data_IF_988712999412
#
_entry.id   IF_988712999412
#
_cell.length_a   1.000
_cell.length_b   1.000
_cell.length_c   1.000
_cell.angle_alpha   90.00
_cell.angle_beta   90.00
_cell.angle_gamma   90.00
#
_symmetry.space_group_name_H-M   'P 1'
#
loop_
_entity.id
_entity.type
_entity.pdbx_description
1 polymer ?
#
# COMPACT_ATOMS: atom_id res chain seq x y z
N UNK A 1 21.54 -15.64 45.60
CA UNK A 1 20.83 -14.69 44.98
C UNK A 1 20.05 -14.87 43.80
N UNK A 2 19.30 -16.06 43.94
CA UNK A 2 18.36 -16.50 43.48
C UNK A 2 16.77 -16.98 44.67
N UNK A 3 17.55 -17.17 45.56
CA UNK A 3 16.83 -17.36 46.77
C UNK A 3 16.21 -15.89 47.32
N UNK A 4 17.04 -14.84 47.48
CA UNK A 4 16.48 -13.34 47.98
C UNK A 4 15.49 -12.84 46.98
N UNK A 5 15.53 -12.72 45.52
CA UNK A 5 14.85 -12.82 44.33
C UNK A 5 13.15 -13.14 44.57
N UNK A 6 13.23 -14.56 45.34
CA UNK A 6 12.04 -15.77 45.59
C UNK A 6 11.66 -14.79 46.73
N UNK A 7 11.42 -14.29 47.48
CA UNK A 7 10.88 -13.64 48.84
C UNK A 7 10.20 -12.36 48.25
N UNK A 8 11.47 -11.69 47.94
CA UNK A 8 10.55 -10.08 47.15
C UNK A 8 9.12 -10.40 46.20
N UNK A 9 9.18 -11.44 45.53
CA UNK A 9 7.92 -11.94 44.77
C UNK A 9 6.79 -12.45 45.74
N UNK A 10 6.55 -12.00 46.87
CA UNK A 10 5.83 -12.60 47.59
C UNK A 10 5.12 -11.32 48.37
N UNK A 11 6.20 -9.98 48.21
CA UNK A 11 5.68 -9.19 48.36
C UNK A 11 4.46 -8.27 47.64
N UNK A 12 3.25 -7.83 48.61
CA UNK A 12 2.70 -7.24 47.77
C UNK A 12 2.55 -6.25 47.02
N UNK A 13 3.58 -5.47 47.65
CA UNK A 13 4.16 -4.31 46.49
C UNK A 13 4.42 -4.32 45.39
N UNK A 14 5.43 -5.93 45.17
CA UNK A 14 6.00 -6.18 43.91
C UNK A 14 4.94 -6.88 42.99
N UNK A 15 3.93 -7.38 43.26
CA UNK A 15 2.71 -7.81 42.91
C UNK A 15 1.97 -6.53 42.03
N UNK A 16 2.20 -5.66 42.87
CA UNK A 16 1.20 -4.31 42.16
C UNK A 16 2.52 -3.65 41.59
N UNK A 17 3.15 -3.57 41.55
CA UNK A 17 4.50 -3.09 40.77
C UNK A 17 4.67 -3.90 39.27
N UNK A 18 4.26 -5.37 39.97
CA UNK A 18 4.44 -5.91 38.19
C UNK A 18 3.01 -5.84 37.29
N UNK A 19 1.77 -5.55 38.55
CA UNK A 19 0.53 -5.68 37.36
C UNK A 19 0.75 -3.96 36.94
N UNK A 20 1.52 -3.38 37.30
CA UNK A 20 1.33 -2.01 36.86
C UNK A 20 1.80 -1.34 35.45
N UNK A 21 2.86 -2.59 35.25
CA UNK A 21 4.11 -2.79 34.43
C UNK A 21 2.66 -3.66 33.29
N UNK A 22 2.72 -4.64 33.78
CA UNK A 22 1.97 -5.49 32.92
C UNK A 22 0.69 -4.62 32.33
N UNK A 23 0.23 -3.84 32.61
CA UNK A 23 -1.12 -3.19 32.37
C UNK A 23 -0.55 -1.70 31.50
N UNK A 24 0.52 -1.54 31.50
CA UNK A 24 0.93 -0.24 31.00
C UNK A 24 1.65 -0.99 29.87
N UNK A 25 2.19 -1.68 29.51
CA UNK A 25 2.67 -2.54 28.51
C UNK A 25 0.73 -3.25 27.60
N UNK A 26 0.20 -3.65 28.36
CA UNK A 26 -0.81 -3.71 27.55
C UNK A 26 -1.63 -2.75 26.85
N UNK A 27 -1.80 -1.54 27.65
CA UNK A 27 -1.97 -0.60 27.24
C UNK A 27 -1.14 0.25 25.88
N UNK A 28 -0.17 -0.17 26.35
CA UNK A 28 0.42 0.40 24.87
C UNK A 28 1.09 -0.33 23.90
N UNK A 29 0.55 -1.37 23.83
CA UNK A 29 1.02 -2.08 23.14
C UNK A 29 -0.84 -3.06 22.54
N UNK A 30 -1.28 -3.16 23.45
CA UNK A 30 -2.69 -3.45 23.09
C UNK A 30 -3.70 -2.29 22.50
N UNK A 31 -3.45 -1.08 22.75
CA UNK A 31 -4.40 -0.45 22.64
C UNK A 31 -4.04 0.52 21.13
N UNK A 32 -2.51 0.20 21.16
CA UNK A 32 -2.22 0.40 19.29
C UNK A 32 -2.17 -0.41 18.57
N UNK A 33 -2.35 -1.80 18.64
CA UNK A 33 -3.18 -2.36 17.80
C UNK A 33 -4.45 -2.61 17.72
N UNK A 34 -5.44 -2.13 18.70
CA UNK A 34 -6.72 -1.60 18.46
C UNK A 34 -7.45 -0.23 17.95
N UNK A 35 -6.25 0.40 17.78
CA UNK A 35 -6.56 1.40 16.51
C UNK A 35 -5.76 0.78 14.94
N UNK A 36 -6.23 -0.70 14.44
CA UNK A 36 -6.03 -0.93 13.43
C UNK A 36 -6.58 0.61 12.62
N UNK A 37 -5.46 0.37 11.17
CA UNK A 37 -5.50 0.87 10.23
C UNK A 37 -6.31 1.99 9.58
N UNK A 38 -6.42 3.11 10.59
CA UNK A 38 -7.08 3.79 10.45
C UNK A 38 -6.83 4.55 9.03
N UNK A 39 -7.77 4.36 7.73
CA UNK A 39 -7.57 4.79 6.79
C UNK A 39 -7.80 6.27 6.76
N UNK A 40 -6.61 6.56 6.66
CA UNK A 40 -6.42 7.95 6.58
C UNK A 40 -7.05 8.23 5.04
N UNK A 41 -8.01 8.89 4.95
CA UNK A 41 -8.73 9.56 3.39
C UNK A 41 -8.61 11.05 3.22
N UNK A 42 -8.37 10.87 2.46
CA UNK A 42 -7.55 12.46 1.51
C UNK A 42 -8.85 13.00 0.84
N UNK A 43 -9.33 12.21 0.17
CA UNK A 43 -10.61 12.45 -0.47
C UNK A 43 -11.81 11.49 -0.52
N UNK A 44 -12.93 12.35 -1.08
CA UNK A 44 -13.94 11.01 -1.03
C UNK A 44 -14.56 11.47 -2.60
N UNK A 45 -14.70 10.50 -3.61
CA UNK A 45 -15.04 10.47 -5.30
C UNK A 45 -16.19 10.04 -5.58
N UNK A 46 -17.39 10.72 -5.10
CA UNK A 46 -18.30 9.27 -5.71
C UNK A 46 -18.61 8.20 -4.65
N UNK A 47 -18.36 8.43 -3.57
CA UNK A 47 -18.60 7.55 -2.28
C UNK A 47 -17.57 6.21 -1.85
N UNK A 48 -16.26 6.56 -3.32
CA UNK A 48 -14.82 6.17 -3.31
C UNK A 48 -14.07 6.87 -2.21
N UNK A 49 -13.62 6.09 -1.19
CA UNK A 49 -12.59 6.73 -0.90
C UNK A 49 -10.48 6.72 -1.25
N UNK A 50 -10.14 7.71 -1.09
CA UNK A 50 -8.88 7.87 -1.76
C UNK A 50 -8.06 7.82 -0.62
N UNK A 51 -7.50 6.87 -0.57
CA UNK A 51 -6.17 6.60 1.07
C UNK A 51 -5.03 7.30 0.38
N UNK A 52 -4.90 8.27 1.91
CA UNK A 52 -3.42 8.68 1.54
C UNK A 52 -2.21 8.01 1.49
N UNK A 53 -2.43 6.80 1.47
CA UNK A 53 -1.61 5.48 1.35
C UNK A 53 -1.30 5.62 -0.17
N UNK A 54 -2.41 5.45 -0.92
CA UNK A 54 -2.37 5.33 -2.67
C UNK A 54 -1.97 7.09 -3.23
N UNK A 55 -2.00 7.83 -2.44
CA UNK A 55 -1.77 9.28 -2.81
C UNK A 55 0.05 9.30 -2.62
N UNK A 56 0.19 8.72 -1.00
CA UNK A 56 1.83 8.80 -1.12
C UNK A 56 2.92 7.69 -1.94
N UNK A 57 1.87 6.38 -2.52
CA UNK A 57 2.45 5.64 -3.28
C UNK A 57 2.78 6.19 -4.45
N UNK A 58 1.68 6.98 -5.39
CA UNK A 58 1.44 7.11 -6.66
C UNK A 58 2.63 8.41 -6.36
N UNK A 59 2.38 9.54 -5.66
CA UNK A 59 3.67 10.29 -5.86
C UNK A 59 5.23 9.99 -5.17
N UNK A 60 5.40 8.86 -4.71
CA UNK A 60 6.67 8.53 -4.72
C UNK A 60 7.18 7.33 -5.57
N UNK A 61 6.74 7.55 -6.55
CA UNK A 61 6.54 6.51 -7.74
C UNK A 61 7.03 7.43 -8.78
N UNK A 62 6.02 8.53 -8.51
CA UNK A 62 6.65 9.88 -10.00
C UNK A 62 7.53 10.16 -9.50
N UNK A 63 8.09 10.70 -8.08
CA UNK A 63 9.04 11.27 -7.91
C UNK A 63 10.25 11.06 -8.50
N UNK A 64 10.74 9.08 -8.06
CA UNK A 64 11.63 8.43 -8.70
C UNK A 64 11.43 8.69 -9.50
N UNK A 65 10.69 8.63 -11.03
CA UNK A 65 10.79 9.33 -12.19
C UNK A 65 11.28 10.66 -12.69
N UNK A 66 10.85 11.54 -11.63
CA UNK A 66 11.69 13.15 -11.94
C UNK A 66 13.38 13.09 -10.96
N UNK A 67 13.58 12.13 -10.37
CA UNK A 67 15.03 11.61 -9.71
C UNK A 67 15.58 11.10 -11.20
N UNK A 68 15.57 10.28 -11.52
CA UNK A 68 15.93 9.66 -12.64
C UNK A 68 16.03 10.40 -14.30
N UNK A 69 15.13 11.33 -13.98
CA UNK A 69 14.93 12.22 -15.24
C UNK A 69 15.59 13.28 -14.87
N UNK A 70 15.61 14.47 -14.30
CA UNK A 70 16.26 15.25 -13.15
C UNK A 70 17.42 15.50 -12.56
N UNK A 71 17.58 14.43 -11.95
CA UNK A 71 18.56 14.29 -11.34
C UNK A 71 18.45 14.90 -9.88
N UNK A 72 19.48 16.04 -9.17
CA UNK A 72 19.87 16.79 -8.34
C UNK A 72 18.48 17.52 -8.32
N UNK A 73 17.77 18.29 -9.73
CA UNK A 73 17.22 19.19 -9.72
C UNK A 73 15.52 19.04 -9.74
N UNK A 74 15.07 17.63 -9.75
CA UNK A 74 13.98 16.90 -9.37
C UNK A 74 13.48 17.85 -8.63
N UNK A 75 13.84 18.30 -7.19
CA UNK A 75 12.84 18.49 -6.47
C UNK A 75 12.29 19.54 -6.57
N UNK A 76 13.46 20.70 -7.14
CA UNK A 76 12.87 22.19 -7.76
C UNK A 76 11.85 21.73 -8.55
N UNK A 77 11.81 21.12 -9.81
CA UNK A 77 11.01 20.42 -11.17
C UNK A 77 9.68 20.42 -10.65
N UNK A 78 9.58 19.09 -10.12
CA UNK A 78 8.22 18.84 -9.11
C UNK A 78 7.94 19.92 -8.31
N UNK A 79 8.43 20.94 -7.57
CA UNK A 79 7.36 22.26 -7.09
C UNK A 79 6.98 22.76 -8.22
N UNK A 80 7.82 23.19 -9.10
CA UNK A 80 7.73 24.16 -10.45
C UNK A 80 6.43 23.58 -10.38
N UNK A 81 6.15 22.74 -11.18
CA UNK A 81 5.38 22.11 -11.58
C UNK A 81 3.88 21.38 -11.44
N UNK A 82 3.71 21.92 -9.72
CA UNK A 82 3.18 21.41 -8.50
C UNK A 82 2.26 19.78 -8.60
N UNK A 83 3.94 19.21 -8.90
CA UNK A 83 3.90 17.85 -8.74
C UNK A 83 2.59 16.96 -7.72
N UNK A 84 2.43 17.88 -6.55
CA UNK A 84 1.76 17.12 -5.48
C UNK A 84 0.02 17.40 -6.26
N UNK A 85 -0.39 18.27 -6.67
CA UNK A 85 -1.38 19.23 -7.32
C UNK A 85 -1.73 17.87 -8.64
N UNK A 86 -0.96 17.89 -9.47
CA UNK A 86 -0.94 16.76 -10.65
C UNK A 86 -1.40 15.26 -10.05
N UNK A 87 -0.76 14.88 -8.79
CA UNK A 87 -0.79 13.83 -8.62
C UNK A 87 -2.12 13.37 -7.73
N UNK A 88 -2.96 14.59 -7.04
CA UNK A 88 -3.95 14.54 -6.21
C UNK A 88 -5.28 14.48 -7.07
N UNK A 89 -4.74 14.85 -8.38
CA UNK A 89 -6.14 15.26 -9.18
C UNK A 89 -6.06 13.93 -10.27
N UNK A 90 -4.71 13.39 -10.44
CA UNK A 90 -5.08 12.46 -11.15
C UNK A 90 -5.53 11.19 -10.58
N UNK A 91 -5.71 11.37 -9.29
CA UNK A 91 -6.03 10.29 -8.64
C UNK A 91 -7.67 10.23 -8.35
N UNK A 92 -8.46 11.67 -8.66
CA UNK A 92 -9.60 11.71 -8.59
C UNK A 92 -10.06 11.68 -10.03
N UNK A 93 -9.23 12.08 -11.03
CA UNK A 93 -9.89 11.40 -12.46
C UNK A 93 -9.86 10.11 -12.66
N UNK A 94 -9.10 9.41 -12.12
CA UNK A 94 -9.00 7.35 -11.62
C UNK A 94 -10.60 7.27 -11.77
N UNK A 95 -10.52 7.59 -10.22
CA UNK A 95 -11.73 7.40 -9.41
C UNK A 95 -13.09 7.53 -10.03
N UNK A 96 -12.83 8.89 -10.67
CA UNK A 96 -13.80 9.11 -11.65
C UNK A 96 -14.23 8.35 -12.36
N UNK A 97 -13.35 8.06 -13.72
CA UNK A 97 -13.39 6.81 -14.83
C UNK A 97 -13.87 5.84 -14.34
N UNK A 98 -13.06 5.04 -13.29
CA UNK A 98 -13.66 4.03 -12.58
C UNK A 98 -15.15 3.73 -12.24
N UNK A 99 -15.54 5.12 -12.21
CA UNK A 99 -16.95 4.73 -11.29
C UNK A 99 -18.25 5.01 -12.53
N UNK A 100 -17.58 5.62 -13.45
CA UNK A 100 -18.07 6.12 -14.52
C UNK A 100 -18.16 4.67 -15.69
N UNK A 101 -17.09 3.71 -15.63
CA UNK A 101 -16.87 2.97 -15.94
C UNK A 101 -17.70 1.42 -15.67
N UNK A 102 -18.40 1.38 -14.19
CA UNK A 102 -18.75 0.67 -13.76
C UNK A 102 -20.22 0.22 -13.55
N UNK A 103 -20.61 1.92 -14.01
CA UNK A 103 -21.90 2.26 -14.64
C UNK A 103 -22.34 1.91 -15.86
N UNK A 104 -21.46 2.07 -16.63
CA UNK A 104 -21.58 1.50 -18.03
C UNK A 104 -21.34 -0.01 -18.28
N UNK A 105 -21.24 -0.81 -17.07
CA UNK A 105 -20.94 -2.28 -16.73
C UNK A 105 -19.90 -3.09 -18.23
N UNK A 106 -18.39 -1.91 -18.01
CA UNK A 106 -17.51 -2.07 -18.64
C UNK A 106 -16.59 -2.79 -17.26
N UNK A 107 -16.26 -4.21 -18.33
CA UNK A 107 -15.24 -4.90 -17.52
C UNK A 107 -14.27 -5.54 -18.20
N UNK A 108 -12.86 -5.39 -17.41
CA UNK A 108 -11.92 -6.15 -18.13
C UNK A 108 -11.76 -7.60 -18.00
N UNK A 109 -12.05 -8.56 -18.73
CA UNK A 109 -12.01 -9.92 -18.58
C UNK A 109 -11.25 -10.50 -17.84
N UNK A 110 -10.93 -11.70 -17.63
CA UNK A 110 -10.06 -12.24 -16.80
C UNK A 110 -9.03 -12.94 -17.85
N UNK A 111 -9.63 -12.84 -19.35
CA UNK A 111 -8.37 -13.43 -20.59
C UNK A 111 -7.67 -12.33 -20.64
N UNK A 112 -8.28 -10.71 -20.72
CA UNK A 112 -7.80 -9.85 -21.39
C UNK A 112 -6.27 -9.98 -19.98
N UNK A 113 -6.81 -9.84 -18.84
CA UNK A 113 -6.09 -9.72 -17.67
C UNK A 113 -4.40 -10.53 -17.72
N UNK A 114 -4.90 -11.70 -17.85
CA UNK A 114 -4.21 -12.82 -17.95
C UNK A 114 -3.17 -12.59 -19.52
N UNK A 115 -4.09 -12.53 -20.52
CA UNK A 115 -3.00 -11.64 -21.70
C UNK A 115 -2.50 -11.16 -21.11
N UNK A 116 -2.37 -9.72 -20.81
CA UNK A 116 -1.93 -8.57 -20.39
C UNK A 116 -0.53 -9.15 -19.84
N UNK A 117 -0.98 -9.95 -18.57
CA UNK A 117 0.76 -10.55 -17.58
C UNK A 117 1.47 -11.22 -18.24
N UNK A 118 0.85 -12.02 -19.42
CA UNK A 118 1.78 -13.26 -19.98
C UNK A 118 2.72 -12.23 -20.78
N UNK A 119 1.96 -11.16 -21.10
CA UNK A 119 2.90 -10.60 -22.41
C UNK A 119 3.92 -9.99 -21.60
N UNK A 120 4.24 -9.42 -20.54
CA UNK A 120 5.55 -8.75 -19.73
C UNK A 120 6.32 -9.64 -19.63
N UNK A 121 7.36 -8.83 -20.13
CA UNK A 121 8.81 -9.42 -20.82
C UNK A 121 9.33 -10.29 -18.91
N UNK A 122 8.98 -9.16 -17.97
CA UNK A 122 9.92 -9.69 -16.91
C UNK A 122 9.30 -10.54 -15.80
N UNK A 123 7.86 -11.63 -16.37
CA UNK A 123 7.39 -12.18 -15.84
C UNK A 123 7.58 -13.20 -16.70
N UNK A 124 8.50 -13.43 -18.25
CA UNK A 124 8.87 -14.56 -18.75
C UNK A 124 10.11 -14.93 -18.55
N UNK A 125 10.03 -16.52 -19.22
CA UNK A 125 11.62 -17.22 -18.92
C UNK A 125 11.66 -17.83 -20.90
N UNK A 126 12.43 -17.61 -21.02
CA UNK A 126 12.85 -18.31 -22.42
C UNK A 126 11.54 -17.55 -23.74
N UNK A 127 11.40 -16.68 -23.12
CA UNK A 127 10.42 -15.57 -23.91
C UNK A 127 8.34 -16.09 -23.67
N UNK A 128 8.55 -16.91 -22.57
CA UNK A 128 7.31 -17.61 -22.68
C UNK A 128 6.56 -17.56 -20.89
N UNK A 129 5.92 -16.98 -20.92
CA UNK A 129 5.28 -16.65 -19.39
C UNK A 129 5.68 -17.95 -18.25
N UNK A 130 6.51 -18.06 -17.34
CA UNK A 130 6.55 -18.57 -15.85
C UNK A 130 6.10 -18.16 -15.04
N UNK A 131 4.62 -19.37 -14.22
CA UNK A 131 4.52 -18.56 -13.31
C UNK A 131 5.32 -18.91 -11.96
N UNK A 132 6.31 -19.40 -11.60
CA UNK A 132 7.40 -19.33 -11.16
C UNK A 132 8.06 -17.96 -10.89
N UNK A 133 8.27 -17.25 -12.03
CA UNK A 133 8.97 -16.10 -12.13
C UNK A 133 7.92 -14.92 -11.68
N UNK A 134 7.08 -15.18 -12.04
CA UNK A 134 5.73 -14.21 -11.72
C UNK A 134 5.41 -14.04 -9.96
N UNK A 135 4.94 -14.95 -9.46
CA UNK A 135 5.13 -15.29 -7.90
C UNK A 135 6.44 -14.75 -7.43
N UNK A 136 7.71 -15.15 -7.91
CA UNK A 136 8.84 -14.72 -7.33
C UNK A 136 9.25 -13.00 -7.43
N UNK A 137 8.74 -12.53 -8.88
CA UNK A 137 8.90 -11.08 -8.57
C UNK A 137 7.60 -10.44 -7.76
N UNK A 138 7.02 -11.07 -7.82
CA UNK A 138 5.35 -10.28 -6.71
C UNK A 138 6.14 -10.56 -5.11
N UNK A 139 6.90 -11.81 -4.91
CA UNK A 139 7.04 -11.66 -3.62
C UNK A 139 8.22 -11.08 -3.35
N UNK A 140 9.22 -10.62 -3.95
CA UNK A 140 10.25 -9.88 -4.21
C UNK A 140 10.30 -7.99 -4.16
N UNK A 141 9.29 -7.65 -4.56
CA UNK A 141 8.56 -6.59 -4.42
C UNK A 141 7.63 -6.39 -3.44
N UNK A 142 7.57 -7.25 -2.87
CA UNK A 142 6.52 -7.17 -1.52
C UNK A 142 5.30 -6.89 -2.08
N UNK A 143 4.84 -7.19 -3.46
CA UNK A 143 3.34 -7.03 -3.63
C UNK A 143 2.29 -8.26 -3.66
N UNK A 144 1.15 -8.37 -3.17
CA UNK A 144 0.24 -9.42 -2.89
C UNK A 144 -0.58 -9.11 -4.20
N UNK A 145 -0.77 -10.73 -4.78
CA UNK A 145 -0.84 -11.09 -6.17
C UNK A 145 -2.35 -10.17 -6.47
N UNK A 146 -3.20 -10.49 -5.38
CA UNK A 146 -4.63 -10.41 -5.94
C UNK A 146 -4.67 -8.40 -6.01
N UNK A 147 -3.83 -7.62 -5.17
CA UNK A 147 -3.68 -6.08 -5.10
C UNK A 147 -3.47 -5.92 -6.12
N UNK A 148 -2.22 -6.65 -7.17
CA UNK A 148 -1.59 -6.47 -8.31
C UNK A 148 -2.54 -6.37 -9.51
N UNK A 149 -2.95 -7.32 -9.14
CA UNK A 149 -4.46 -7.97 -10.30
C UNK A 149 -5.36 -7.00 -10.45
N UNK A 150 -5.90 -6.64 -9.25
CA UNK A 150 -6.81 -5.92 -9.12
C UNK A 150 -6.39 -4.41 -10.02
N UNK A 151 -4.93 -4.13 -9.01
CA UNK A 151 -5.00 -2.71 -9.81
C UNK A 151 -4.82 -2.71 -11.44
N UNK A 152 -4.34 -3.82 -11.96
CA UNK A 152 -3.85 -3.71 -13.21
C UNK A 152 -5.23 -4.61 -14.19
N UNK A 153 -5.93 -4.63 -13.36
CA UNK A 153 -8.05 -4.51 -14.28
C UNK A 153 -8.50 -2.97 -13.86
N UNK A 154 -8.23 -2.39 -13.24
CA UNK A 154 -8.77 -0.63 -12.87
C UNK A 154 -7.85 -0.28 -14.59
N UNK A 155 -6.61 -0.35 -14.53
CA UNK A 155 -5.74 0.10 -15.65
C UNK A 155 -6.57 -0.45 -16.79
N UNK A 156 -6.62 -1.67 -17.14
CA UNK A 156 -6.90 -2.17 -18.27
C UNK A 156 -8.63 -1.94 -18.80
N UNK A 157 -9.16 -1.45 -17.59
CA UNK A 157 -10.84 -0.59 -17.91
C UNK A 157 -10.39 0.88 -18.33
N UNK A 158 -9.63 1.07 -17.85
CA UNK A 158 -9.31 2.90 -18.08
C UNK A 158 -8.56 2.67 -19.29
N UNK A 159 -8.57 1.76 -20.20
CA UNK A 159 -7.61 2.25 -21.52
C UNK A 159 -8.52 1.42 -22.57
N UNK A 160 -9.55 1.31 -22.11
CA UNK A 160 -11.21 0.74 -23.12
C UNK A 160 -11.85 2.18 -23.63
#
# INVERSE_FOLDING_TARGET
MIQELREYSNNLFFKLLMGVIAITFVLSFGVGGFFGDRKEVVAIVNDQEILLKEYRETYQNRMRAFQEQFGENAEKFAEQLNLRQQVFNQLIDRHLLLTDAAELNLLATDLELQDFIRRQAFFQKNGQFDYDTYETVLSQNRIVRHEYEGSLRADLLLAK
#
